data_IF_634233309043
#
_entry.id   IF_634233309043
#
_cell.length_a   1.000
_cell.length_b   1.000
_cell.length_c   1.000
_cell.angle_alpha   90.00
_cell.angle_beta   90.00
_cell.angle_gamma   90.00
#
_symmetry.space_group_name_H-M   'P 1'
#
loop_
_entity.id
_entity.type
_entity.pdbx_description
1 polymer ?
#
# COMPACT_ATOMS: atom_id res chain seq x y z
N UNK A 1 -5.53 0.42 -22.13
CA UNK A 1 -4.36 0.48 -20.49
C UNK A 1 -3.24 -0.05 -20.43
N UNK A 2 -3.34 -1.27 -20.90
CA UNK A 2 -1.84 -2.37 -20.70
C UNK A 2 -0.51 -1.37 -21.38
N UNK A 3 -0.81 -0.82 -22.81
CA UNK A 3 -0.04 0.20 -23.71
C UNK A 3 0.41 1.59 -22.94
N UNK A 4 -0.59 1.81 -22.18
CA UNK A 4 -0.07 3.28 -21.12
C UNK A 4 0.43 2.65 -20.03
N UNK A 5 0.28 1.72 -19.59
CA UNK A 5 1.08 1.62 -18.05
C UNK A 5 2.23 1.21 -18.82
N UNK A 6 2.73 0.35 -19.76
CA UNK A 6 4.06 0.32 -20.68
C UNK A 6 4.62 1.23 -20.60
N UNK A 7 3.88 2.85 -21.19
CA UNK A 7 4.66 4.08 -21.28
C UNK A 7 5.15 4.64 -20.65
N UNK A 8 3.94 4.37 -19.18
CA UNK A 8 4.32 4.83 -17.57
C UNK A 8 5.63 4.19 -17.19
N UNK A 9 5.94 3.37 -17.34
CA UNK A 9 7.07 2.56 -16.79
C UNK A 9 8.08 2.87 -17.67
N UNK A 10 8.57 2.91 -19.01
CA UNK A 10 9.41 3.75 -19.70
C UNK A 10 9.57 5.03 -19.39
N UNK A 11 8.67 6.04 -19.51
CA UNK A 11 8.58 7.30 -19.09
C UNK A 11 9.60 7.64 -17.82
N UNK A 12 8.94 6.72 -16.64
CA UNK A 12 9.85 6.50 -15.44
C UNK A 12 11.17 6.49 -15.50
N UNK A 13 12.14 5.15 -16.10
CA UNK A 13 12.88 5.09 -16.36
C UNK A 13 13.71 5.82 -17.11
N UNK A 14 13.00 6.46 -17.84
CA UNK A 14 13.77 7.77 -18.89
C UNK A 14 14.17 8.68 -18.13
N UNK A 15 13.36 9.17 -17.52
CA UNK A 15 13.41 10.63 -16.69
C UNK A 15 14.23 10.26 -15.29
N UNK A 16 14.13 8.93 -14.49
CA UNK A 16 15.27 8.34 -13.77
C UNK A 16 16.68 8.30 -14.10
N UNK A 17 16.89 7.78 -15.67
CA UNK A 17 18.24 8.09 -15.92
C UNK A 17 18.62 9.57 -16.87
N UNK A 18 18.10 10.19 -16.60
CA UNK A 18 18.38 11.76 -16.50
C UNK A 18 18.28 12.49 -15.23
N UNK A 19 18.00 12.33 -14.18
CA UNK A 19 18.61 12.40 -13.08
C UNK A 19 17.21 13.36 -12.62
N UNK A 20 16.12 13.32 -13.36
CA UNK A 20 14.84 14.66 -12.77
C UNK A 20 14.44 14.24 -11.63
N UNK A 21 14.40 15.68 -10.83
CA UNK A 21 13.38 14.99 -9.07
C UNK A 21 12.51 15.05 -9.87
N UNK A 22 11.92 14.14 -8.69
CA UNK A 22 10.46 13.96 -9.04
C UNK A 22 9.58 12.79 -9.95
N UNK A 23 10.99 12.26 -10.47
CA UNK A 23 10.72 11.05 -12.03
C UNK A 23 8.99 10.88 -11.76
N UNK A 24 9.05 10.00 -10.48
CA UNK A 24 7.77 9.08 -10.19
C UNK A 24 6.51 10.11 -10.18
N UNK A 25 6.40 11.23 -10.01
CA UNK A 25 5.34 12.01 -9.92
C UNK A 25 5.02 12.71 -11.08
N UNK A 26 5.83 13.02 -11.60
CA UNK A 26 6.16 13.45 -13.03
C UNK A 26 5.24 13.04 -14.17
N UNK A 27 6.02 11.50 -13.81
CA UNK A 27 5.62 10.40 -14.74
C UNK A 27 3.45 10.09 -15.22
N UNK A 28 3.37 9.79 -13.16
CA UNK A 28 2.32 9.41 -12.88
C UNK A 28 1.15 10.76 -13.51
N UNK A 29 1.71 11.45 -13.17
CA UNK A 29 0.64 12.83 -13.58
C UNK A 29 0.48 12.98 -15.30
N UNK A 30 1.48 12.51 -15.47
CA UNK A 30 2.00 12.74 -17.54
C UNK A 30 1.34 11.65 -17.78
N UNK A 31 1.10 10.33 -17.39
CA UNK A 31 0.28 9.62 -18.03
C UNK A 31 -0.96 9.39 -17.55
N UNK A 32 -1.58 9.95 -16.08
CA UNK A 32 -3.14 10.30 -16.03
C UNK A 32 -3.27 11.47 -17.07
N UNK A 33 -2.76 12.58 -17.54
CA UNK A 33 -3.45 13.29 -18.49
C UNK A 33 -3.64 12.73 -19.79
N UNK A 34 -2.45 11.93 -20.42
CA UNK A 34 -2.51 10.82 -21.46
C UNK A 34 -3.61 10.20 -21.56
N UNK A 35 -3.91 9.49 -20.41
CA UNK A 35 -4.90 8.60 -19.52
C UNK A 35 -6.70 9.42 -20.34
N UNK A 36 -6.85 10.97 -19.62
CA UNK A 36 -7.24 11.45 -19.58
C UNK A 36 -8.09 11.66 -21.34
N UNK A 37 -6.99 12.22 -22.11
CA UNK A 37 -6.86 12.81 -23.59
C UNK A 37 -7.70 11.81 -24.31
N UNK A 38 -7.13 10.52 -24.19
CA UNK A 38 -7.16 8.90 -24.82
C UNK A 38 -8.96 8.83 -24.47
N UNK A 39 -9.51 8.62 -23.44
CA UNK A 39 -10.50 8.08 -22.99
C UNK A 39 -11.78 9.31 -23.13
N UNK A 40 -11.13 10.52 -22.96
CA UNK A 40 -11.85 11.32 -23.51
C UNK A 40 -12.81 11.93 -22.11
N UNK A 41 -12.93 11.05 -20.71
CA UNK A 41 -13.49 11.37 -19.89
C UNK A 41 -12.67 12.66 -18.71
N UNK A 42 -13.71 12.99 -18.48
CA UNK A 42 -13.01 14.24 -17.35
C UNK A 42 -13.01 13.74 -16.07
N UNK A 43 -12.51 13.92 -15.45
CA UNK A 43 -12.53 13.12 -13.56
C UNK A 43 -13.96 14.10 -12.98
N UNK A 44 -14.55 13.66 -12.52
CA UNK A 44 -16.11 14.55 -11.85
C UNK A 44 -15.71 14.08 -10.38
N UNK A 45 -15.30 15.34 -9.74
CA UNK A 45 -15.87 15.04 -8.10
C UNK A 45 -16.96 15.51 -7.93
N UNK A 46 -17.17 14.22 -7.51
CA UNK A 46 -18.70 14.00 -6.98
C UNK A 46 -18.75 14.05 -5.25
N UNK A 47 -19.00 15.25 -5.16
CA UNK A 47 -19.26 15.53 -3.11
C UNK A 47 -19.78 14.27 -2.14
N UNK A 48 -21.20 13.72 -3.26
CA UNK A 48 -21.94 12.67 -2.72
C UNK A 48 -21.38 11.22 -2.46
N UNK A 49 -20.00 10.85 -3.84
CA UNK A 49 -19.37 10.16 -3.76
C UNK A 49 -18.63 9.99 -2.16
N UNK A 50 -18.28 11.05 -2.24
CA UNK A 50 -17.24 11.28 -0.38
C UNK A 50 -18.08 11.06 0.53
N UNK A 51 -19.56 11.97 0.64
CA UNK A 51 -20.38 11.30 1.79
C UNK A 51 -20.95 9.69 1.87
N UNK A 52 -20.89 9.29 0.82
CA UNK A 52 -21.31 7.82 0.72
C UNK A 52 -20.12 6.73 1.05
N UNK A 53 -18.73 7.14 0.73
CA UNK A 53 -17.50 6.35 0.84
C UNK A 53 -17.74 6.78 2.59
N UNK A 54 -17.78 7.71 3.73
CA UNK A 54 -17.69 7.64 4.99
C UNK A 54 -19.01 7.17 5.47
N UNK A 55 -20.35 6.56 4.76
CA UNK A 55 -21.19 6.16 5.34
C UNK A 55 -20.62 4.56 4.87
N UNK A 56 -20.33 3.92 4.19
CA UNK A 56 -19.60 2.81 3.97
C UNK A 56 -18.57 2.52 4.85
N UNK A 57 -17.64 3.42 4.71
CA UNK A 57 -16.69 3.35 5.86
C UNK A 57 -17.05 2.76 7.31
N UNK A 58 -18.11 3.71 7.71
CA UNK A 58 -18.86 2.98 9.07
C UNK A 58 -19.73 1.65 9.26
N UNK A 59 -20.40 1.38 7.97
CA UNK A 59 -21.37 0.69 8.10
C UNK A 59 -20.41 -0.88 7.65
N UNK A 60 -19.43 -0.32 6.61
CA UNK A 60 -19.18 -1.96 5.87
C UNK A 60 -17.75 -1.78 6.73
N UNK A 61 -16.55 -1.14 6.67
CA UNK A 61 -15.75 -1.20 7.33
C UNK A 61 -15.76 -1.74 8.81
N UNK A 62 -16.07 -0.83 9.55
CA UNK A 62 -15.96 -0.84 10.76
C UNK A 62 -16.90 -1.74 11.20
N UNK A 63 -17.68 -1.73 11.29
CA UNK A 63 -19.19 -2.73 11.64
C UNK A 63 -19.16 -4.04 11.14
N UNK A 64 -18.46 -4.51 9.88
CA UNK A 64 -18.44 -5.37 9.23
C UNK A 64 -18.16 -6.49 9.71
N UNK A 65 -16.71 -5.92 10.44
CA UNK A 65 -15.75 -6.64 10.69
C UNK A 65 -16.18 -7.84 12.44
N UNK A 66 -17.18 -6.92 12.92
CA UNK A 66 -18.10 -7.68 14.06
C UNK A 66 -19.20 -8.35 13.47
N UNK A 67 -19.69 -8.55 12.52
CA UNK A 67 -20.66 -9.25 12.00
C UNK A 67 -20.70 -10.66 11.64
N UNK A 68 -21.06 -11.73 12.81
CA UNK A 68 -21.02 -12.96 12.21
C UNK A 68 -21.11 -13.22 10.98
N UNK A 69 -22.46 -13.33 10.60
CA UNK A 69 -22.65 -13.70 9.11
C UNK A 69 -20.93 -13.14 8.23
N UNK A 70 -20.87 -12.18 8.53
CA UNK A 70 -19.68 -11.98 7.09
C UNK A 70 -18.44 -13.10 7.85
N UNK A 71 -18.34 -13.39 8.80
CA UNK A 71 -17.13 -14.37 8.91
C UNK A 71 -17.88 -15.57 8.50
N UNK A 72 -19.03 -16.08 9.24
CA UNK A 72 -19.99 -17.33 8.43
C UNK A 72 -19.43 -17.28 6.97
N UNK A 73 -19.93 -16.35 6.24
CA UNK A 73 -20.02 -16.23 4.81
C UNK A 73 -18.34 -16.29 3.96
N UNK A 74 -17.35 -15.69 5.07
CA UNK A 74 -16.54 -16.54 4.70
C UNK A 74 -15.46 -17.03 4.47
N UNK A 75 -15.64 -18.43 5.59
CA UNK A 75 -15.44 -19.19 5.77
C UNK A 75 -16.07 -20.36 5.11
N UNK A 76 -17.53 -20.25 4.44
CA UNK A 76 -18.27 -21.16 4.59
C UNK A 76 -19.11 -20.95 3.46
N UNK A 77 -18.49 -19.70 2.42
CA UNK A 77 -19.23 -18.96 1.48
C UNK A 77 -19.27 -19.80 0.05
N UNK A 78 -19.57 -19.79 -1.04
CA UNK A 78 -19.10 -20.50 -2.16
C UNK A 78 -18.33 -19.84 -2.69
N UNK A 79 -18.09 -18.07 -2.77
CA UNK A 79 -16.94 -17.96 -3.30
C UNK A 79 -15.74 -18.29 -2.59
N UNK A 80 -15.29 -18.65 -2.10
CA UNK A 80 -14.22 -18.62 -1.32
C UNK A 80 -14.04 -20.62 -1.33
N UNK A 81 -14.79 -21.33 -2.09
CA UNK A 81 -14.68 -22.66 -1.47
C UNK A 81 -14.47 -24.24 -0.22
N UNK A 82 -14.49 -23.10 0.64
CA UNK A 82 -14.77 -23.70 2.19
C UNK A 82 -13.69 -23.60 2.76
N UNK A 83 -13.84 -23.78 4.20
CA UNK A 83 -12.83 -23.55 5.01
C UNK A 83 -11.45 -23.97 4.61
N UNK A 84 -11.17 -25.16 4.12
CA UNK A 84 -9.36 -25.01 4.11
C UNK A 84 -9.27 -24.19 3.03
N UNK A 85 -9.75 -23.68 1.73
CA UNK A 85 -9.55 -22.52 0.84
C UNK A 85 -9.29 -21.31 1.38
N UNK A 86 -10.27 -21.24 2.90
CA UNK A 86 -9.99 -19.91 3.49
C UNK A 86 -8.86 -20.08 4.21
N UNK A 87 -8.13 -21.07 5.46
CA UNK A 87 -6.98 -20.80 6.04
C UNK A 87 -5.83 -20.89 5.13
N UNK A 88 -5.50 -21.49 3.79
CA UNK A 88 -4.85 -21.08 3.09
C UNK A 88 -4.64 -20.18 1.89
N UNK A 89 -5.79 -18.85 1.95
CA UNK A 89 -5.75 -18.03 1.37
C UNK A 89 -5.52 -17.12 2.39
N UNK A 90 -5.81 -17.17 3.68
CA UNK A 90 -5.11 -16.41 5.19
C UNK A 90 -3.92 -16.67 4.89
N UNK A 91 -2.86 -17.88 4.65
CA UNK A 91 -1.99 -17.80 4.99
C UNK A 91 -0.88 -17.52 3.66
N UNK A 92 -1.75 -17.93 2.59
CA UNK A 92 -1.04 -16.85 1.63
C UNK A 92 -0.09 -15.60 1.91
N UNK A 93 -1.73 -14.79 2.19
CA UNK A 93 -1.55 -13.46 2.33
C UNK A 93 -0.79 -13.15 3.07
N UNK A 94 -0.75 -13.64 4.38
CA UNK A 94 0.10 -13.12 5.80
C UNK A 94 1.45 -13.63 4.97
N UNK A 95 1.94 -14.64 4.29
CA UNK A 95 3.32 -14.90 3.88
C UNK A 95 3.87 -13.57 3.36
N UNK A 96 2.87 -13.51 2.24
CA UNK A 96 2.78 -12.38 1.28
C UNK A 96 3.15 -10.62 1.67
N UNK A 97 2.67 -10.60 2.27
CA UNK A 97 2.52 -9.38 3.43
C UNK A 97 3.77 -9.47 4.62
N UNK A 98 4.33 -10.41 4.72
CA UNK A 98 5.33 -10.97 6.01
C UNK A 98 6.13 -10.62 4.92
N UNK A 99 6.16 -11.19 3.55
CA UNK A 99 7.65 -10.78 3.00
C UNK A 99 7.87 -9.79 2.22
N UNK A 100 7.06 -8.91 1.41
CA UNK A 100 6.83 -7.87 1.30
C UNK A 100 7.53 -6.75 2.54
N UNK A 101 7.16 -7.03 3.43
CA UNK A 101 7.32 -6.00 4.82
C UNK A 101 8.80 -6.38 5.03
N UNK A 102 9.41 -7.34 4.74
CA UNK A 102 10.73 -7.84 5.94
C UNK A 102 11.66 -7.05 4.38
N UNK A 103 11.77 -6.96 3.35
CA UNK A 103 11.87 -6.53 1.97
C UNK A 103 11.85 -5.36 1.75
N UNK A 104 10.88 -4.41 2.35
CA UNK A 104 10.70 -3.17 2.33
C UNK A 104 11.60 -2.33 3.56
N UNK A 105 11.68 -3.21 4.78
CA UNK A 105 12.22 -2.91 6.21
C UNK A 105 14.00 -2.79 5.55
N UNK A 106 14.32 -3.50 4.81
CA UNK A 106 15.65 -4.03 4.64
C UNK A 106 16.20 -2.42 3.54
N UNK A 107 15.35 -2.74 2.70
CA UNK A 107 15.82 -1.48 1.33
C UNK A 107 15.43 -0.08 2.11
N UNK A 108 14.48 0.04 2.89
CA UNK A 108 14.66 1.52 3.56
C UNK A 108 15.74 1.55 4.39
N UNK A 109 15.69 0.76 5.49
CA UNK A 109 17.32 0.72 6.47
C UNK A 109 18.29 0.77 5.59
N UNK A 110 18.48 0.11 4.68
CA UNK A 110 19.89 0.21 3.75
C UNK A 110 19.85 2.21 3.33
N UNK A 111 19.13 2.70 2.71
CA UNK A 111 19.05 3.83 2.03
C UNK A 111 19.24 4.78 3.44
N UNK A 112 18.24 4.22 4.84
CA UNK A 112 18.89 4.91 6.34
C UNK A 112 20.08 4.87 6.51
N UNK A 113 21.21 4.05 5.91
CA UNK A 113 22.42 3.91 7.06
C UNK A 113 21.97 3.43 8.35
N UNK A 114 21.22 2.79 8.71
CA UNK A 114 20.36 1.73 9.18
C UNK A 114 20.36 0.62 9.49
N UNK A 115 21.79 0.02 8.94
CA UNK A 115 21.72 -1.53 9.34
C UNK A 115 23.25 -2.01 10.28
N UNK A 116 22.84 -2.66 11.10
CA UNK A 116 23.93 -3.65 11.42
C UNK A 116 25.33 -3.87 11.24
N UNK A 117 26.05 -4.76 11.86
CA UNK A 117 27.42 -5.01 11.85
C UNK A 117 27.40 -6.27 10.81
N UNK A 118 25.69 -6.95 11.06
CA UNK A 118 25.71 -8.27 10.33
C UNK A 118 24.75 -7.87 9.34
N UNK A 119 24.88 -6.50 9.05
CA UNK A 119 23.53 -6.17 7.42
C UNK A 119 22.27 -6.53 7.84
N UNK A 120 21.74 -6.86 9.20
CA UNK A 120 20.52 -6.69 9.28
C UNK A 120 20.00 -5.39 9.78
N UNK A 121 18.41 -5.25 9.71
CA UNK A 121 18.09 -3.29 10.02
C UNK A 121 17.85 -3.61 11.79
N UNK A 122 18.34 -2.35 12.35
CA UNK A 122 18.48 -2.16 13.36
C UNK A 122 16.82 -2.24 14.19
N UNK A 123 16.70 -2.89 15.70
CA UNK A 123 15.51 -2.94 15.74
C UNK A 123 13.97 -3.75 14.86
N UNK A 124 14.33 -4.50 13.81
CA UNK A 124 13.37 -5.00 12.73
C UNK A 124 12.15 -6.08 13.82
N UNK A 125 12.76 -6.24 14.69
CA UNK A 125 11.56 -6.98 15.82
C UNK A 125 10.31 -5.94 15.82
N UNK A 126 10.94 -4.61 16.84
CA UNK A 126 10.16 -3.26 16.68
C UNK A 126 9.33 -3.31 16.21
N UNK A 127 10.45 -2.71 14.46
CA UNK A 127 9.36 -2.34 13.21
C UNK A 127 8.32 -3.59 12.65
N UNK A 128 8.67 -4.38 12.62
CA UNK A 128 7.38 -5.91 12.03
C UNK A 128 6.92 -5.42 13.63
N UNK A 129 6.89 -5.71 14.57
CA UNK A 129 5.48 -5.66 15.59
C UNK A 129 4.49 -4.28 15.19
N UNK A 130 5.09 -3.36 14.90
CA UNK A 130 4.55 -1.75 14.55
C UNK A 130 3.46 -2.05 13.20
N UNK A 131 3.88 -3.05 12.34
CA UNK A 131 3.63 -3.44 11.10
C UNK A 131 2.25 -4.26 11.02
N UNK A 132 2.88 -5.07 11.86
CA UNK A 132 1.93 -6.50 12.30
C UNK A 132 0.78 -5.45 12.77
N UNK A 133 0.80 -4.86 14.17
CA UNK A 133 -0.49 -4.19 14.67
C UNK A 133 -1.37 -2.92 14.05
N UNK A 134 -0.79 -2.61 13.35
CA UNK A 134 -1.03 -1.14 11.95
C UNK A 134 -1.67 -2.14 10.95
N UNK A 135 -1.28 -3.26 10.80
CA UNK A 135 -2.27 -4.18 10.02
C UNK A 135 -3.89 -4.38 10.42
N UNK A 136 -3.19 -5.06 11.81
CA UNK A 136 -4.75 -5.60 12.31
C UNK A 136 -5.60 -4.22 12.93
N UNK A 137 -5.31 -3.03 12.86
CA UNK A 137 -5.71 -2.08 12.99
C UNK A 137 -6.70 -1.45 12.11
N UNK A 138 -5.75 -1.88 10.86
CA UNK A 138 -6.55 -1.16 9.33
C UNK A 138 -7.63 -2.54 9.44
N UNK A 139 -7.21 -3.57 9.02
CA UNK A 139 -8.15 -4.64 9.24
C UNK A 139 -9.55 -4.05 10.51
N UNK A 140 -9.36 -4.10 11.15
CA UNK A 140 -10.62 -3.62 11.93
C UNK A 140 -11.28 -2.01 11.62
N UNK A 141 -10.64 -0.97 11.11
CA UNK A 141 -10.68 0.08 10.26
C UNK A 141 -11.79 -0.49 8.92
N UNK A 142 -11.49 -1.90 8.40
CA UNK A 142 -12.11 -2.22 7.28
C UNK A 142 -11.51 -1.59 5.89
N UNK A 143 -9.87 -0.69 6.08
CA UNK A 143 -8.79 -0.93 4.78
C UNK A 143 -8.16 -1.76 4.50
N UNK A 144 -7.38 -2.13 3.29
CA UNK A 144 -6.66 -2.69 3.31
C UNK A 144 -5.32 -3.18 4.40
N UNK A 145 -4.05 -3.72 3.52
CA UNK A 145 -3.23 -4.25 4.63
C UNK A 145 -2.59 -2.94 4.62
N UNK A 146 -2.21 -2.70 5.99
CA UNK A 146 -1.42 -1.75 6.07
C UNK A 146 0.02 -2.01 6.64
N UNK A 147 1.10 -1.52 5.14
CA UNK A 147 2.47 -1.90 5.25
C UNK A 147 3.02 -1.00 4.57
N UNK A 148 4.40 -1.53 5.07
CA UNK A 148 5.41 -0.34 4.52
C UNK A 148 5.80 -0.53 3.29
N UNK A 149 5.96 0.77 2.92
CA UNK A 149 6.60 1.22 1.17
C UNK A 149 7.93 1.31 0.91
N UNK A 150 8.24 0.70 0.00
CA UNK A 150 9.25 0.94 -0.84
C UNK A 150 9.74 2.74 -0.96
N UNK A 151 8.83 3.35 -1.81
CA UNK A 151 8.99 4.86 -1.94
C UNK A 151 9.40 5.32 -0.83
N UNK A 152 9.29 4.56 0.33
CA UNK A 152 9.73 5.49 1.58
C UNK A 152 10.98 5.86 1.80
N UNK A 153 11.80 4.95 0.74
CA UNK A 153 13.47 5.40 0.72
C UNK A 153 13.60 6.59 -0.29
N UNK A 154 12.78 6.83 -1.13
CA UNK A 154 12.85 8.32 -1.29
C UNK A 154 13.06 9.02 -0.72
N UNK A 155 12.08 9.39 0.10
CA UNK A 155 11.58 10.34 1.75
C UNK A 155 13.05 10.30 2.14
N UNK A 156 13.40 8.62 2.36
CA UNK A 156 14.65 8.88 3.55
C UNK A 156 16.27 9.83 3.04
N UNK A 157 16.19 9.13 1.41
CA UNK A 157 17.58 10.05 0.46
C UNK A 157 16.75 11.22 0.28
N UNK A 158 16.26 11.81 0.73
CA UNK A 158 15.45 13.34 0.33
C UNK A 158 16.12 14.13 2.07
N UNK A 159 16.17 13.13 3.33
CA UNK A 159 16.46 13.50 4.45
C UNK A 159 15.84 13.28 5.19
N UNK A 160 14.55 12.69 4.96
CA UNK A 160 13.54 11.92 5.85
C UNK A 160 14.04 11.43 7.23
N UNK A 161 14.31 11.99 8.24
CA UNK A 161 14.67 10.99 9.46
C UNK A 161 13.90 10.61 10.61
N UNK A 162 12.70 11.51 10.72
CA UNK A 162 12.12 11.64 12.01
C UNK A 162 10.58 11.20 11.77
N UNK A 163 9.76 10.42 12.92
CA UNK A 163 8.63 9.88 13.03
C UNK A 163 7.71 11.23 12.59
N UNK A 164 8.15 12.76 12.84
CA UNK A 164 7.35 13.48 12.30
C UNK A 164 7.16 13.69 10.68
N UNK A 165 8.54 13.00 10.36
CA UNK A 165 8.40 13.13 8.22
C UNK A 165 7.24 12.10 7.57
N UNK A 166 7.17 10.92 8.56
CA UNK A 166 6.02 10.10 8.24
C UNK A 166 4.71 10.53 8.61
N UNK A 167 4.69 10.91 9.68
CA UNK A 167 3.41 12.19 10.09
C UNK A 167 2.71 12.97 9.16
N UNK A 168 3.77 13.76 8.42
CA UNK A 168 3.22 14.75 7.79
C UNK A 168 3.08 13.74 5.77
N UNK A 169 3.65 13.02 5.86
CA UNK A 169 3.60 12.23 4.48
C UNK A 169 2.58 11.53 4.78
N UNK A 170 1.52 10.86 5.76
CA UNK A 170 0.38 9.81 5.55
C UNK A 170 -0.59 11.13 5.54
#
# INVERSE_FOLDING_TARGET
>A
PALLALCGLILIAVLEKLKVKGNVLISIVGITVIYYLVTGTVPSFDMGQVGQAFKDFGEIGITGVFQASAWKDAFTGPAIGGVLSAVMLVITFCLVDMFDTIGTLYGTASEADMLDEDGDPIDIDKAMTCDSVATVAGAICGTSTVTTFVESASGVAAGGRTGLTSLITA
#
